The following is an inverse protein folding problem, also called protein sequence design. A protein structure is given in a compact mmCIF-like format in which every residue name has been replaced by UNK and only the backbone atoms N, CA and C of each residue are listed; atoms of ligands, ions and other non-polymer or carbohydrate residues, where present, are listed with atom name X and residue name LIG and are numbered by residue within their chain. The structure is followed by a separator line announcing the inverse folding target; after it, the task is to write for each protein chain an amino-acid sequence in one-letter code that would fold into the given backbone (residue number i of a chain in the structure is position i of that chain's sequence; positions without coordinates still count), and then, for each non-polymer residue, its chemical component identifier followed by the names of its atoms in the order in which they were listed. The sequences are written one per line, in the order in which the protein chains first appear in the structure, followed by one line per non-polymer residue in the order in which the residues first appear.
data_IF_279057362852
#
_entry.id   IF_279057362852
#
_cell.length_a   1.000
_cell.length_b   1.000
_cell.length_c   1.000
_cell.angle_alpha   90.00
_cell.angle_beta   90.00
_cell.angle_gamma   90.00
#
_symmetry.space_group_name_H-M   'P 1'
#
loop_
_entity.id
_entity.type
_entity.pdbx_description
1 polymer ?
#
# COMPACT_ATOMS: atom_id res chain seq x y z
N UNK A 1 26.38 57.37 -36.59
CA UNK A 1 25.55 57.64 -35.05
C UNK A 1 24.38 56.32 -35.17
N UNK A 2 25.33 55.34 -34.30
CA UNK A 2 24.69 54.43 -33.69
C UNK A 2 23.78 54.59 -32.13
N UNK A 3 22.61 54.53 -31.71
CA UNK A 3 22.17 54.49 -30.86
C UNK A 3 21.67 52.81 -30.04
N UNK A 4 22.63 52.42 -28.91
CA UNK A 4 21.93 51.26 -28.49
C UNK A 4 20.87 51.70 -27.67
N UNK A 5 19.93 50.92 -27.81
CA UNK A 5 18.34 50.52 -27.18
C UNK A 5 18.84 50.42 -26.04
N UNK A 6 19.74 50.16 -24.46
CA UNK A 6 19.01 49.52 -23.32
C UNK A 6 17.61 49.73 -22.93
N UNK A 7 16.91 48.13 -22.89
CA UNK A 7 15.81 47.97 -22.52
C UNK A 7 16.18 47.69 -20.69
N UNK A 8 15.70 48.91 -19.87
CA UNK A 8 15.87 48.63 -18.47
C UNK A 8 14.88 47.75 -18.45
N UNK A 9 15.02 46.49 -17.46
CA UNK A 9 13.94 45.69 -16.72
C UNK A 9 13.62 46.17 -15.70
N UNK A 10 11.86 46.52 -15.65
CA UNK A 10 11.44 46.84 -14.38
C UNK A 10 11.03 45.64 -13.46
N UNK A 11 11.95 45.96 -11.86
CA UNK A 11 11.24 44.59 -11.16
C UNK A 11 10.02 44.76 -10.48
N UNK A 12 9.38 45.91 -10.62
CA UNK A 12 7.93 46.02 -9.98
C UNK A 12 6.35 45.57 -10.69
N UNK A 13 7.23 44.88 -11.88
CA UNK A 13 6.19 44.07 -12.77
C UNK A 13 5.30 42.95 -11.86
N UNK A 14 6.34 42.34 -11.32
CA UNK A 14 6.12 40.83 -10.62
C UNK A 14 5.12 41.18 -9.60
N UNK A 15 4.67 42.11 -8.75
CA UNK A 15 4.14 42.39 -7.98
C UNK A 15 2.37 42.14 -7.62
N UNK A 16 2.03 42.24 -9.13
CA UNK A 16 0.42 42.27 -9.30
C UNK A 16 0.07 41.28 -9.70
N UNK A 17 0.34 40.10 -9.97
CA UNK A 17 -0.21 38.82 -10.83
C UNK A 17 -0.62 37.81 -9.36
N UNK A 18 -0.46 37.96 -8.57
CA UNK A 18 -0.53 36.78 -7.02
C UNK A 18 -2.10 37.76 -6.23
N UNK A 19 -3.10 38.29 -6.83
CA UNK A 19 -3.93 38.85 -6.02
C UNK A 19 -5.05 38.69 -6.91
N UNK A 20 -5.81 37.63 -6.64
CA UNK A 20 -7.29 37.10 -7.24
C UNK A 20 -7.16 35.41 -7.77
N UNK A 21 -7.61 34.35 -6.91
CA UNK A 21 -8.02 33.62 -6.51
C UNK A 21 -7.99 32.61 -5.86
N UNK A 22 -8.92 32.93 -4.52
CA UNK A 22 -9.56 32.69 -3.54
C UNK A 22 -10.47 31.95 -3.68
N UNK A 23 -11.32 30.69 -4.07
CA UNK A 23 -12.38 29.82 -4.05
C UNK A 23 -11.82 28.93 -3.36
N UNK A 24 -12.70 28.58 -1.89
CA UNK A 24 -13.11 28.12 -1.48
C UNK A 24 -14.03 26.87 -2.32
N UNK A 25 -14.34 25.83 -2.16
CA UNK A 25 -15.37 24.58 -2.13
C UNK A 25 -14.44 23.56 -1.25
N UNK A 26 -15.19 23.46 -0.67
CA UNK A 26 -15.75 22.34 0.80
C UNK A 26 -16.71 21.62 -0.49
N UNK A 27 -16.84 20.08 -0.47
CA UNK A 27 -18.10 19.75 -0.63
C UNK A 27 -17.65 17.96 -0.77
N UNK A 28 -17.84 16.60 -0.09
CA UNK A 28 -17.78 15.64 -0.40
C UNK A 28 -18.69 15.63 -1.84
N UNK A 29 -18.10 14.65 -2.53
CA UNK A 29 -18.79 13.59 -3.10
C UNK A 29 -18.14 11.91 -3.16
N UNK A 30 -18.65 11.36 -2.73
CA UNK A 30 -18.45 9.53 -2.70
C UNK A 30 -17.65 8.79 -3.95
N UNK A 31 -16.61 8.46 -4.16
CA UNK A 31 -16.62 7.31 -5.34
C UNK A 31 -16.77 6.04 -4.96
N UNK A 32 -17.73 6.25 -5.57
CA UNK A 32 -18.51 4.64 -5.29
C UNK A 32 -17.71 3.74 -6.19
N UNK A 33 -18.03 2.44 -5.68
CA UNK A 33 -17.73 1.01 -6.19
C UNK A 33 -18.32 1.17 -8.18
N UNK A 34 -17.58 1.48 -9.23
CA UNK A 34 -18.41 0.47 -10.08
C UNK A 34 -17.08 0.19 -11.11
N UNK A 35 -16.78 -1.31 -10.99
CA UNK A 35 -16.15 -2.50 -11.92
C UNK A 35 -17.26 -3.78 -11.67
N UNK A 36 -18.18 -4.09 -11.90
CA UNK A 36 -18.55 -5.20 -12.30
C UNK A 36 -18.37 -5.07 -13.72
N UNK A 37 -18.92 -6.31 -14.18
CA UNK A 37 -19.16 -6.87 -15.45
C UNK A 37 -17.38 -7.72 -15.82
N UNK A 38 -17.44 -8.63 -16.01
CA UNK A 38 -18.01 -10.25 -16.70
C UNK A 38 -17.09 -10.82 -16.90
N UNK A 39 -17.21 -11.98 -16.56
CA UNK A 39 -16.48 -13.60 -16.78
C UNK A 39 -17.57 -15.06 -16.66
N UNK A 40 -18.48 -14.69 -17.72
CA UNK A 40 -19.20 -16.01 -17.75
C UNK A 40 -18.81 -17.06 -18.05
N UNK A 41 -18.86 -17.70 -16.60
CA UNK A 41 -19.12 -19.13 -16.84
C UNK A 41 -19.47 -19.61 -17.31
N UNK A 42 -19.53 -20.72 -18.93
CA UNK A 42 -20.70 -21.65 -19.36
C UNK A 42 -20.59 -23.14 -18.34
N UNK A 43 -21.49 -22.84 -17.58
CA UNK A 43 -22.10 -24.19 -17.39
C UNK A 43 -23.15 -24.97 -18.49
N UNK A 44 -22.80 -25.67 -19.14
CA UNK A 44 -23.87 -26.52 -19.61
C UNK A 44 -24.07 -27.84 -18.88
N UNK A 45 -25.31 -26.99 -18.73
CA UNK A 45 -26.20 -28.02 -17.94
C UNK A 45 -27.12 -28.36 -19.24
N UNK A 46 -27.34 -29.86 -19.71
CA UNK A 46 -28.26 -30.61 -20.00
C UNK A 46 -28.64 -32.16 -19.29
N UNK A 47 -29.86 -31.65 -18.89
CA UNK A 47 -30.79 -33.00 -18.13
C UNK A 47 -30.81 -33.98 -19.42
N UNK A 48 -30.69 -35.35 -18.72
CA UNK A 48 -31.63 -36.02 -19.17
C UNK A 48 -31.72 -37.74 -18.49
N UNK A 49 -32.48 -37.82 -17.65
CA UNK A 49 -33.86 -39.31 -17.93
C UNK A 49 -32.82 -40.16 -16.76
N UNK A 50 -33.91 -40.81 -16.05
CA UNK A 50 -34.16 -42.40 -15.83
C UNK A 50 -33.98 -43.20 -14.59
N UNK A 51 -34.95 -43.35 -13.81
CA UNK A 51 -35.16 -44.91 -13.48
C UNK A 51 -34.24 -45.82 -13.07
N UNK A 52 -33.88 -46.47 -11.68
CA UNK A 52 -34.52 -47.55 -10.96
C UNK A 52 -34.22 -47.85 -10.06
N UNK A 53 -35.08 -48.62 -9.02
CA UNK A 53 -34.39 -49.13 -7.62
C UNK A 53 -33.57 -50.32 -7.37
N UNK A 54 -33.23 -50.48 -5.71
CA UNK A 54 -32.94 -51.32 -5.33
C UNK A 54 -31.26 -52.24 -5.69
N UNK A 55 -30.42 -51.63 -4.87
CA UNK A 55 -29.85 -52.80 -4.29
C UNK A 55 -28.35 -52.86 -3.11
N UNK A 56 -28.55 -53.48 -1.96
CA UNK A 56 -27.39 -53.94 -0.97
C UNK A 56 -26.61 -54.52 -2.33
N UNK A 57 -25.58 -54.44 -1.73
CA UNK A 57 -24.45 -55.54 -1.99
C UNK A 57 -23.66 -54.78 -1.57
N UNK A 58 -22.56 -55.86 -0.32
CA UNK A 58 -20.77 -55.49 0.43
C UNK A 58 -20.38 -56.24 -0.70
N UNK A 59 -18.71 -56.02 -1.05
CA UNK A 59 -17.74 -56.48 -1.02
C UNK A 59 -16.57 -55.68 -1.33
N UNK A 60 -15.17 -55.61 -0.56
CA UNK A 60 -14.06 -56.33 -0.52
C UNK A 60 -13.45 -56.37 -1.62
N UNK A 61 -11.98 -55.76 -1.59
CA UNK A 61 -10.75 -56.01 -1.78
C UNK A 61 -10.73 -56.76 -3.91
N UNK A 62 -9.65 -56.31 -4.49
CA UNK A 62 -8.57 -56.05 -4.13
C UNK A 62 -7.23 -55.78 -5.43
N UNK A 63 -6.34 -55.31 -5.23
CA UNK A 63 -5.05 -55.08 -5.90
C UNK A 63 -5.19 -54.61 -7.55
N UNK A 64 -4.55 -53.22 -7.04
CA UNK A 64 -3.82 -52.55 -8.09
C UNK A 64 -3.17 -50.82 -7.85
N UNK A 65 -1.74 -52.05 -6.94
CA UNK A 65 -0.83 -50.72 -6.97
C UNK A 65 0.14 -51.10 -7.47
N UNK A 66 0.74 -50.37 -8.68
CA UNK A 66 1.67 -50.59 -9.48
C UNK A 66 1.95 -49.34 -10.28
N UNK A 67 1.08 -48.30 -10.19
CA UNK A 67 1.20 -46.71 -11.43
C UNK A 67 0.64 -45.43 -10.79
N UNK A 68 0.39 -45.12 -8.99
CA UNK A 68 0.03 -43.33 -8.54
C UNK A 68 1.17 -43.27 -8.06
N UNK A 69 2.64 -43.34 -8.46
CA UNK A 69 3.25 -42.55 -7.97
C UNK A 69 4.03 -40.90 -8.86
N UNK A 70 3.25 -41.04 -9.56
CA UNK A 70 4.04 -39.96 -10.55
C UNK A 70 3.51 -38.38 -10.62
N UNK A 71 2.57 -38.47 -9.93
CA UNK A 71 1.41 -37.25 -10.18
C UNK A 71 1.36 -36.56 -8.87
N UNK A 72 2.11 -36.82 -7.86
CA UNK A 72 1.65 -35.91 -6.63
C UNK A 72 1.60 -34.77 -6.50
N UNK A 73 0.38 -34.04 -6.76
CA UNK A 73 0.78 -32.50 -6.81
C UNK A 73 1.74 -31.63 -5.96
N UNK A 74 2.38 -31.29 -6.56
CA UNK A 74 4.05 -29.91 -5.76
C UNK A 74 3.39 -29.30 -5.29
N UNK A 75 2.50 -29.19 -4.64
CA UNK A 75 1.77 -28.19 -3.70
C UNK A 75 1.55 -28.80 -2.94
N UNK A 76 1.52 -29.37 -1.50
CA UNK A 76 0.80 -29.58 -0.64
C UNK A 76 -0.40 -28.42 -0.25
N UNK A 77 -1.56 -28.65 -0.42
CA UNK A 77 -2.80 -27.56 -0.25
C UNK A 77 -2.50 -27.09 1.15
N UNK A 78 -1.79 -25.81 1.11
CA UNK A 78 -1.71 -26.06 3.14
C UNK A 78 -3.15 -25.71 3.54
N UNK A 79 -2.91 -26.59 4.54
CA UNK A 79 -4.24 -26.99 5.27
C UNK A 79 -4.78 -25.84 5.62
N UNK A 80 -5.93 -25.03 5.68
CA UNK A 80 -6.95 -23.74 6.56
C UNK A 80 -6.64 -24.54 7.58
N UNK A 81 -5.65 -23.78 8.28
CA UNK A 81 -5.75 -23.61 10.28
C UNK A 81 -7.35 -23.70 10.58
N UNK A 82 -7.79 -24.16 11.39
CA UNK A 82 -9.02 -23.89 11.89
C UNK A 82 -8.85 -23.52 13.38
N UNK A 83 -9.80 -22.40 13.38
CA UNK A 83 -10.32 -21.80 14.45
C UNK A 83 -10.15 -22.23 16.18
N UNK A 84 -9.35 -22.83 17.07
CA UNK A 84 -9.73 -22.63 18.13
C UNK A 84 -10.80 -22.20 18.87
N UNK A 85 -11.28 -22.63 19.82
CA UNK A 85 -12.01 -21.90 21.29
C UNK A 85 -11.68 -21.26 21.77
N UNK A 86 -10.17 -21.16 22.17
CA UNK A 86 -9.23 -20.24 22.86
C UNK A 86 -8.76 -19.29 22.10
N UNK A 87 -8.92 -19.51 20.67
CA UNK A 87 -8.73 -18.14 19.79
C UNK A 87 -9.45 -17.42 19.19
N UNK A 88 -10.85 -17.81 19.15
CA UNK A 88 -11.71 -17.37 19.39
C UNK A 88 -12.26 -16.62 20.52
N UNK A 89 -12.29 -17.00 21.65
CA UNK A 89 -12.10 -16.08 22.93
C UNK A 89 -11.55 -15.00 22.81
N UNK A 90 -10.20 -15.33 22.29
CA UNK A 90 -9.16 -13.80 22.21
C UNK A 90 -9.74 -12.50 21.11
N UNK A 91 -10.45 -13.46 20.27
CA UNK A 91 -10.61 -12.95 19.38
C UNK A 91 -11.56 -11.70 19.36
N UNK A 92 -12.51 -12.39 20.12
CA UNK A 92 -14.16 -11.64 21.02
C UNK A 92 -13.39 -10.52 22.19
N UNK A 93 -12.58 -11.18 22.74
CA UNK A 93 -12.25 -10.11 24.19
C UNK A 93 -11.56 -8.83 23.50
N UNK A 94 -10.82 -9.35 22.38
CA UNK A 94 -9.85 -7.98 21.73
C UNK A 94 -10.89 -7.36 20.98
N UNK A 95 -12.13 -7.75 20.34
CA UNK A 95 -13.03 -6.81 19.63
C UNK A 95 -13.35 -5.98 20.53
N UNK A 96 -14.65 -6.81 21.72
CA UNK A 96 -14.99 -5.98 22.80
C UNK A 96 -13.73 -5.18 23.06
N UNK A 97 -13.16 -5.37 23.63
CA UNK A 97 -12.34 -4.13 24.29
C UNK A 97 -11.70 -2.72 23.54
N UNK A 98 -11.19 -3.29 22.05
CA UNK A 98 -11.35 -2.45 20.93
C UNK A 98 -12.49 -1.48 20.88
N UNK A 99 -13.98 -1.69 20.55
CA UNK A 99 -15.46 -1.03 20.67
C UNK A 99 -15.19 -0.12 21.80
N UNK A 100 -14.88 -1.05 23.20
CA UNK A 100 -14.68 0.32 24.83
C UNK A 100 -13.83 1.25 24.23
N UNK A 101 -12.37 1.09 23.74
CA UNK A 101 -11.89 1.97 23.53
C UNK A 101 -11.67 2.37 22.72
N UNK A 102 -12.48 2.89 21.62
CA UNK A 102 -12.83 3.15 20.83
C UNK A 102 -11.43 3.04 19.88
N UNK A 103 -10.98 1.91 19.73
CA UNK A 103 -9.84 1.98 18.84
C UNK A 103 -9.95 1.00 17.07
N UNK A 104 -9.11 1.51 16.23
CA UNK A 104 -9.60 0.61 15.14
C UNK A 104 -9.62 -0.65 14.91
N UNK A 105 -10.02 -1.30 14.41
CA UNK A 105 -10.09 -2.81 14.23
C UNK A 105 -9.01 -3.25 13.63
N UNK A 106 -8.93 -2.71 12.41
CA UNK A 106 -7.91 -3.03 11.62
C UNK A 106 -6.62 -2.71 12.26
N UNK A 107 -6.05 -1.90 13.19
CA UNK A 107 -4.91 -2.17 14.24
C UNK A 107 -4.65 -3.77 14.55
N UNK A 108 -6.13 -3.70 15.79
CA UNK A 108 -6.16 -4.95 16.44
C UNK A 108 -5.95 -6.21 15.76
N UNK A 109 -6.86 -6.39 14.31
CA UNK A 109 -6.47 -7.55 13.62
C UNK A 109 -5.16 -8.09 13.09
N UNK A 110 -4.46 -6.63 13.01
CA UNK A 110 -2.75 -6.74 12.49
C UNK A 110 -1.94 -7.63 13.71
N UNK A 111 -2.46 -7.23 14.94
CA UNK A 111 -1.43 -7.98 16.04
C UNK A 111 -2.01 -9.61 16.51
N UNK A 112 -3.45 -9.30 16.13
CA UNK A 112 -3.95 -11.01 16.30
C UNK A 112 -3.53 -11.89 15.48
N UNK A 113 -2.99 -11.00 13.85
CA UNK A 113 -2.93 -12.19 13.10
C UNK A 113 -1.28 -12.88 13.24
N UNK A 114 -0.45 -11.98 14.13
CA UNK A 114 0.54 -12.48 14.59
C UNK A 114 0.94 -12.98 15.36
N UNK A 115 -0.35 -13.50 16.33
CA UNK A 115 -0.47 -14.07 17.81
C UNK A 115 -1.50 -15.43 17.07
N UNK A 116 -2.17 -15.51 16.51
CA UNK A 116 -2.83 -16.33 16.18
C UNK A 116 -2.65 -17.36 14.91
N UNK A 117 -1.77 -16.58 13.93
CA UNK A 117 -1.30 -16.79 13.05
C UNK A 117 -2.15 -17.08 11.55
N UNK A 118 -3.59 -16.27 11.77
CA UNK A 118 -4.81 -15.96 10.73
C UNK A 118 -3.98 -15.02 10.01
N UNK A 119 -4.81 -14.87 8.60
CA UNK A 119 -4.71 -13.74 7.79
C UNK A 119 -5.72 -13.29 8.30
N UNK A 120 -5.44 -11.94 7.99
CA UNK A 120 -6.42 -10.44 8.37
C UNK A 120 -7.87 -10.70 8.18
N UNK A 121 -8.37 -10.92 6.51
CA UNK A 121 -9.20 -11.73 6.21
C UNK A 121 -9.88 -12.70 6.94
N UNK A 122 -9.39 -13.53 7.41
CA UNK A 122 -9.97 -14.44 7.83
C UNK A 122 -10.39 -14.34 9.58
N UNK A 123 -9.69 -13.44 10.17
CA UNK A 123 -9.95 -13.27 10.98
C UNK A 123 -11.16 -12.05 11.35
N UNK A 124 -11.04 -11.10 10.07
CA UNK A 124 -12.49 -10.52 9.66
C UNK A 124 -13.73 -11.29 9.83
N UNK A 125 -13.79 -12.18 8.67
CA UNK A 125 -14.80 -13.37 9.15
C UNK A 125 -15.30 -14.53 9.61
N UNK A 126 -14.24 -14.58 10.30
CA UNK A 126 -14.51 -15.38 11.62
C UNK A 126 -15.35 -14.75 12.83
N UNK A 127 -14.81 -13.34 13.01
CA UNK A 127 -15.31 -12.32 13.80
C UNK A 127 -16.83 -11.88 13.69
N UNK A 128 -17.44 -11.78 12.11
CA UNK A 128 -18.53 -11.66 11.99
C UNK A 128 -19.26 -12.98 12.04
N UNK A 129 -18.80 -13.94 11.87
CA UNK A 129 -19.33 -15.18 12.40
C UNK A 129 -19.38 -15.48 13.77
N UNK A 130 -18.71 -15.25 14.47
CA UNK A 130 -19.61 -14.97 16.03
C UNK A 130 -19.93 -14.31 16.88
N UNK A 131 -20.14 -13.11 15.87
CA UNK A 131 -21.30 -11.94 16.15
C UNK A 131 -22.53 -12.77 15.68
N UNK A 132 -22.76 -13.42 14.58
CA UNK A 132 -23.97 -13.98 14.14
C UNK A 132 -24.38 -15.14 14.96
N UNK A 133 -23.35 -16.07 15.25
CA UNK A 133 -23.82 -17.69 15.76
C UNK A 133 -23.36 -17.24 17.60
N UNK A 134 -24.82 -17.26 18.18
CA UNK A 134 -25.18 -17.05 19.35
C UNK A 134 -24.36 -18.21 20.78
N UNK A 135 -24.42 -19.67 19.81
CA UNK A 135 -23.78 -20.95 20.06
C UNK A 135 -22.35 -20.87 20.08
N UNK A 136 -21.92 -20.19 19.55
CA UNK A 136 -20.45 -20.39 18.67
C UNK A 136 -19.82 -19.33 19.53
N UNK A 137 -20.53 -18.19 19.73
CA UNK A 137 -20.36 -16.50 20.81
C UNK A 137 -19.97 -17.35 22.11
N UNK A 138 -21.18 -18.43 22.44
CA UNK A 138 -20.75 -18.88 24.29
C UNK A 138 -19.98 -20.03 24.35
N UNK A 139 -19.60 -20.88 22.87
CA UNK A 139 -18.68 -22.11 23.06
C UNK A 139 -17.31 -20.95 23.25
N UNK A 140 -17.24 -19.62 22.54
CA UNK A 140 -16.19 -19.36 22.84
C UNK A 140 -15.82 -18.59 24.06
N UNK A 141 -16.70 -17.82 24.75
CA UNK A 141 -16.78 -17.34 26.10
C UNK A 141 -16.23 -18.36 26.93
N UNK A 142 -16.54 -19.63 26.95
CA UNK A 142 -16.29 -20.22 27.85
C UNK A 142 -15.29 -20.99 27.85
N UNK A 143 -14.28 -20.47 26.79
CA UNK A 143 -12.86 -21.06 26.28
C UNK A 143 -11.98 -20.14 27.28
N UNK A 144 -10.57 -20.84 27.62
CA UNK A 144 -9.45 -20.15 28.38
C UNK A 144 -9.05 -19.25 27.25
N UNK A 145 -8.06 -17.90 27.85
CA UNK A 145 -7.04 -17.60 26.61
C UNK A 145 -6.17 -18.35 26.42
N UNK A 146 -5.80 -18.46 25.48
CA UNK A 146 -4.45 -18.83 24.83
C UNK A 146 -3.27 -18.41 25.90
N UNK A 147 -2.28 -19.74 26.57
CA UNK A 147 -1.19 -19.61 27.10
C UNK A 147 0.07 -18.74 26.97
N UNK A 148 0.18 -17.42 28.04
CA UNK A 148 1.04 -16.16 27.41
C UNK A 148 0.77 -15.91 26.72
N UNK A 149 -0.63 -15.38 26.20
CA UNK A 149 -1.46 -13.85 26.09
C UNK A 149 -1.71 -12.98 26.58
N UNK A 150 -1.33 -11.93 26.61
CA UNK A 150 -2.24 -10.58 27.56
C UNK A 150 -3.02 -9.93 26.35
N UNK A 151 -4.56 -9.59 26.96
CA UNK A 151 -5.01 -8.66 25.68
C UNK A 151 -4.43 -7.48 26.26
N UNK A 152 -4.03 -6.57 27.27
CA UNK A 152 -3.08 -5.53 27.32
C UNK A 152 -1.86 -5.43 26.47
N UNK A 153 -1.14 -6.45 26.25
CA UNK A 153 -0.53 -6.44 25.62
C UNK A 153 -0.42 -6.22 24.11
N UNK A 154 -1.60 -7.10 23.10
CA UNK A 154 -1.96 -6.53 22.22
C UNK A 154 -2.10 -5.11 21.92
N UNK A 155 -2.99 -4.22 23.14
CA UNK A 155 -3.04 -3.07 22.81
C UNK A 155 -2.29 -1.96 23.09
N UNK A 156 -1.04 -2.81 23.77
CA UNK A 156 0.37 -1.88 24.70
C UNK A 156 1.16 -2.10 23.39
N UNK A 157 1.36 -3.11 22.51
CA UNK A 157 2.41 -3.40 21.48
C UNK A 157 2.02 -2.58 19.74
N UNK A 158 0.81 -2.57 20.03
CA UNK A 158 0.40 -2.15 18.68
C UNK A 158 -0.28 -0.67 18.53
N UNK A 159 -0.41 0.06 19.62
CA UNK A 159 -1.12 1.37 19.60
C UNK A 159 0.32 2.41 19.68
N UNK A 160 1.34 2.37 20.10
CA UNK A 160 2.88 2.99 20.45
C UNK A 160 3.11 3.50 19.61
N UNK A 161 2.65 4.68 19.05
CA UNK A 161 3.28 5.49 18.43
C UNK A 161 3.85 5.39 17.01
N UNK A 162 2.68 4.90 15.69
CA UNK A 162 3.78 5.20 14.62
C UNK A 162 3.81 6.50 15.10
N UNK A 163 5.26 6.35 14.75
CA UNK A 163 6.26 8.31 14.41
C UNK A 163 5.15 7.98 12.98
N UNK A 164 4.63 9.19 13.01
CA UNK A 164 4.02 9.87 11.38
C UNK A 164 5.50 9.55 10.98
N UNK A 165 5.20 8.84 9.83
CA UNK A 165 6.32 8.94 8.78
C UNK A 165 5.74 10.33 8.01
N UNK A 166 6.26 11.80 8.52
CA UNK A 166 6.44 13.13 7.83
C UNK A 166 6.73 12.51 6.62
N UNK A 167 5.73 13.00 5.12
CA UNK A 167 6.35 12.55 4.15
C UNK A 167 6.55 13.84 4.09
N UNK A 168 8.23 13.99 3.60
CA UNK A 168 8.32 15.10 2.83
C UNK A 168 7.70 15.61 1.92
N UNK A 169 7.18 17.32 1.52
CA UNK A 169 6.81 17.30 0.62
C UNK A 169 7.74 17.68 -0.48
N UNK A 170 7.40 17.51 -1.43
CA UNK A 170 8.13 17.54 -2.97
C UNK A 170 8.41 19.59 -3.19
N UNK A 171 9.39 19.97 -2.87
CA UNK A 171 9.18 21.49 -3.53
C UNK A 171 9.78 21.39 -5.26
N UNK A 172 9.52 22.80 -5.26
CA UNK A 172 9.93 22.98 -6.67
C UNK A 172 11.41 22.82 -7.34
N UNK A 173 12.24 23.16 -6.22
CA UNK A 173 13.43 22.87 -6.65
C UNK A 173 13.78 21.22 -6.60
N UNK A 174 13.05 20.31 -5.85
CA UNK A 174 12.93 18.90 -6.17
C UNK A 174 12.75 18.41 -7.01
N UNK A 175 11.49 19.29 -7.95
CA UNK A 175 10.94 18.65 -9.28
C UNK A 175 12.34 18.97 -10.53
N UNK A 176 12.46 20.34 -10.11
CA UNK A 176 13.54 20.81 -11.02
C UNK A 176 14.80 19.75 -11.16
N UNK A 177 15.01 19.71 -9.77
CA UNK A 177 16.31 18.76 -9.63
C UNK A 177 16.16 16.83 -10.26
N UNK A 178 14.79 16.90 -10.27
CA UNK A 178 14.26 15.49 -10.75
C UNK A 178 13.82 15.44 -12.03
N UNK A 179 13.35 16.26 -12.88
CA UNK A 179 13.65 16.74 -14.18
C UNK A 179 14.70 16.91 -15.22
N UNK A 180 16.53 17.59 -14.35
CA UNK A 180 17.06 17.75 -15.20
C UNK A 180 18.08 16.01 -14.70
N UNK A 181 17.86 15.34 -13.77
CA UNK A 181 18.26 14.21 -13.56
C UNK A 181 17.96 13.11 -14.65
N UNK A 182 16.06 12.96 -15.00
CA UNK A 182 15.61 12.15 -15.63
C UNK A 182 16.02 12.95 -17.16
N UNK A 183 16.62 13.97 -17.60
CA UNK A 183 16.74 14.42 -18.85
C UNK A 183 18.21 13.01 -19.37
N UNK A 184 19.04 13.30 -18.22
CA UNK A 184 20.07 12.44 -18.18
C UNK A 184 20.04 10.89 -18.40
N UNK A 185 18.48 10.36 -18.06
CA UNK A 185 18.06 9.17 -17.93
C UNK A 185 17.98 8.78 -19.80
N UNK A 186 18.42 7.25 -20.09
CA UNK A 186 17.73 6.59 -21.26
C UNK A 186 16.01 6.86 -21.25
N UNK A 187 15.55 7.18 -21.94
CA UNK A 187 14.03 7.29 -21.78
C UNK A 187 13.23 6.07 -21.59
N UNK A 188 13.94 4.69 -22.20
CA UNK A 188 13.65 3.43 -21.43
C UNK A 188 13.25 3.44 -20.01
N UNK A 189 14.33 3.60 -19.71
CA UNK A 189 14.72 3.27 -18.35
C UNK A 189 14.05 4.58 -17.03
N UNK A 190 13.84 5.58 -17.59
CA UNK A 190 12.40 6.43 -16.57
C UNK A 190 11.85 5.81 -16.13
N UNK A 191 11.22 4.47 -16.08
CA UNK A 191 10.40 3.88 -15.16
C UNK A 191 10.61 3.08 -14.77
N UNK A 192 12.13 2.90 -14.48
CA UNK A 192 12.98 1.49 -13.64
C UNK A 192 12.97 2.22 -12.27
N UNK A 193 13.32 1.58 -11.32
CA UNK A 193 13.04 1.94 -9.95
C UNK A 193 14.58 1.85 -9.54
N UNK A 194 15.65 1.29 -9.84
CA UNK A 194 17.08 1.08 -9.70
C UNK A 194 17.73 2.53 -10.64
N UNK A 195 17.50 3.24 -11.77
CA UNK A 195 17.26 4.37 -12.30
C UNK A 195 17.41 5.53 -11.48
N UNK A 196 16.51 5.57 -10.59
CA UNK A 196 16.79 6.67 -9.33
C UNK A 196 17.62 6.68 -8.15
N UNK A 197 18.22 5.47 -8.36
CA UNK A 197 18.97 5.31 -6.85
C UNK A 197 19.94 6.32 -6.79
N UNK A 198 20.99 6.27 -7.92
CA UNK A 198 21.92 7.69 -8.12
C UNK A 198 20.96 8.69 -7.72
N UNK A 199 20.02 9.25 -8.24
CA UNK A 199 19.77 10.50 -7.75
C UNK A 199 19.33 10.50 -6.16
N UNK A 200 18.95 9.48 -5.49
CA UNK A 200 19.01 9.20 -3.67
C UNK A 200 19.75 9.29 -3.08
N UNK A 201 20.94 8.81 -3.40
CA UNK A 201 22.44 8.84 -2.81
C UNK A 201 22.88 9.55 -2.73
N UNK A 202 22.71 10.83 -3.71
CA UNK A 202 23.23 12.16 -3.69
C UNK A 202 22.09 13.08 -2.99
N UNK A 203 20.75 13.04 -2.66
CA UNK A 203 19.76 13.59 -2.38
C UNK A 203 19.13 12.77 -1.76
N UNK A 204 20.11 12.24 -0.10
CA UNK A 204 18.73 10.90 0.86
C UNK A 204 17.57 12.12 1.34
N UNK A 205 17.03 12.84 1.45
CA UNK A 205 15.90 13.62 1.80
C UNK A 205 14.53 12.22 1.51
N UNK A 206 14.95 12.14 0.18
CA UNK A 206 13.42 11.36 -0.81
C UNK A 206 13.84 9.96 -0.98
N UNK A 207 13.29 8.99 -0.99
CA UNK A 207 14.32 7.66 -1.16
C UNK A 207 13.43 7.62 -2.89
N UNK A 208 14.58 6.68 -3.40
CA UNK A 208 14.40 6.57 -4.92
C UNK A 208 12.82 5.85 -5.38
N UNK A 209 12.29 5.30 -4.74
CA UNK A 209 10.76 5.20 -4.74
C UNK A 209 9.98 6.38 -4.76
N UNK A 210 9.99 7.06 -3.69
CA UNK A 210 9.44 8.60 -3.74
C UNK A 210 10.02 9.27 -4.73
N UNK A 211 11.46 9.28 -5.02
CA UNK A 211 11.53 10.18 -6.43
C UNK A 211 11.37 9.73 -8.04
N UNK A 212 11.01 8.52 -8.10
CA UNK A 212 10.58 7.33 -9.15
C UNK A 212 8.79 8.20 -9.39
N UNK A 213 8.20 7.31 -7.83
CA UNK A 213 6.75 7.97 -8.04
C UNK A 213 6.28 9.36 -8.00
N UNK A 214 7.15 10.16 -8.03
CA UNK A 214 6.75 11.74 -8.05
C UNK A 214 7.34 11.87 -9.83
N UNK A 215 8.18 11.61 -10.28
CA UNK A 215 7.91 11.60 -11.88
C UNK A 215 7.06 11.22 -12.33
N UNK A 216 6.94 9.59 -12.07
CA UNK A 216 6.02 9.04 -12.61
C UNK A 216 4.15 9.30 -13.16
N UNK A 217 4.09 9.87 -11.76
CA UNK A 217 2.78 9.90 -11.08
C UNK A 217 2.39 11.55 -11.43
N UNK A 218 3.10 12.68 -11.07
CA UNK A 218 2.96 14.26 -11.73
C UNK A 218 3.30 14.40 -12.65
N UNK A 219 5.06 14.60 -12.50
CA UNK A 219 5.93 15.26 -13.91
C UNK A 219 5.77 14.96 -14.93
N UNK A 220 5.69 13.39 -14.98
CA UNK A 220 5.77 13.08 -16.81
C UNK A 220 4.39 13.55 -17.14
N UNK A 221 3.74 13.56 -16.78
CA UNK A 221 2.13 14.18 -17.62
C UNK A 221 2.73 15.64 -17.60
N UNK A 222 3.22 16.22 -16.90
CA UNK A 222 3.18 17.86 -17.51
C UNK A 222 4.92 18.37 -17.56
N UNK A 223 5.26 17.24 -18.24
CA UNK A 223 6.96 17.73 -18.17
C UNK A 223 6.85 17.77 -19.98
N UNK A 224 7.25 18.10 -20.89
CA UNK A 224 7.35 17.86 -22.47
C UNK A 224 8.98 17.34 -22.21
N UNK A 225 9.72 16.64 -23.51
CA UNK A 225 11.27 16.65 -23.68
C UNK A 225 12.34 18.20 -23.58
N UNK A 226 11.25 18.82 -24.21
CA UNK A 226 11.56 20.44 -24.34
C UNK A 226 12.00 21.38 -23.03
N UNK A 227 11.03 21.18 -22.07
CA UNK A 227 11.30 20.79 -20.52
C UNK A 227 12.24 20.44 -20.11
N UNK A 228 12.53 19.12 -20.33
CA UNK A 228 13.35 18.52 -19.42
C UNK A 228 14.41 18.88 -19.80
N UNK A 229 14.58 19.25 -20.71
CA UNK A 229 16.47 19.70 -21.37
C UNK A 229 16.63 21.33 -20.71
N UNK A 230 15.53 21.91 -20.82
CA UNK A 230 15.79 23.42 -20.37
C UNK A 230 15.74 23.26 -18.69
N UNK A 231 15.31 22.23 -17.75
CA UNK A 231 15.22 21.89 -16.47
C UNK A 231 16.96 21.38 -16.04
N UNK A 232 17.35 20.51 -17.26
CA UNK A 232 18.88 20.47 -17.55
C UNK A 232 19.94 21.58 -17.52
N UNK A 233 19.54 22.31 -18.35
CA UNK A 233 20.47 23.79 -18.83
C UNK A 233 20.22 24.60 -17.43
N UNK A 234 19.16 24.56 -16.64
CA UNK A 234 18.65 25.62 -15.70
C UNK A 234 18.75 24.42 -14.16
N UNK A 235 19.31 24.04 -14.39
CA UNK A 235 19.56 22.94 -12.71
C UNK A 235 22.01 23.18 -12.84
N UNK A 236 22.14 24.31 -13.48
CA UNK A 236 23.52 24.29 -14.02
C UNK A 236 24.49 24.16 -11.61
N UNK A 237 25.65 23.93 -12.29
CA UNK A 237 26.17 23.73 -11.03
C UNK A 237 26.14 24.87 -9.63
N UNK A 238 25.94 26.13 -10.60
CA UNK A 238 25.26 27.42 -8.94
C UNK A 238 23.77 26.52 -8.24
N UNK A 239 22.84 26.19 -9.40
CA UNK A 239 22.00 26.14 -8.87
C UNK A 239 21.94 24.90 -7.95
N UNK A 240 22.51 23.81 -8.50
CA UNK A 240 23.14 22.66 -8.12
C UNK A 240 23.71 22.95 -6.41
N UNK A 241 24.71 23.95 -6.18
CA UNK A 241 24.87 24.35 -5.22
C UNK A 241 23.83 24.79 -4.17
N UNK A 242 23.49 25.68 -4.65
CA UNK A 242 21.95 26.52 -3.45
C UNK A 242 21.25 25.22 -3.37
N UNK A 243 20.59 24.68 -4.04
CA UNK A 243 19.92 23.46 -3.60
C UNK A 243 20.45 22.68 -3.10
N UNK A 244 22.01 22.11 -2.57
CA UNK A 244 22.66 21.32 -1.59
C UNK A 244 22.47 22.28 -0.41
N UNK A 245 22.92 23.64 -0.22
CA UNK A 245 22.84 24.34 0.60
C UNK A 245 21.18 24.63 1.58
N UNK A 246 20.12 24.48 0.64
CA UNK A 246 18.89 24.50 1.12
C UNK A 246 18.64 23.41 1.97
N UNK A 247 19.48 21.93 1.13
CA UNK A 247 18.86 20.68 1.71
C UNK A 247 19.49 20.51 3.20
N UNK A 248 21.08 21.35 3.00
CA UNK A 248 21.75 21.32 4.41
C UNK A 248 20.93 22.23 5.94
N UNK A 249 20.24 23.00 5.23
CA UNK A 249 19.68 23.92 6.02
C UNK A 249 18.19 23.42 6.41
N UNK A 250 17.73 23.37 5.72
CA UNK A 250 16.17 22.53 6.09
C UNK A 250 16.17 20.88 6.47
N UNK A 251 17.28 20.09 6.33
CA UNK A 251 17.20 18.67 6.39
C UNK A 251 18.47 18.40 7.55
N UNK A 252 19.07 19.06 8.17
CA UNK A 252 20.44 19.10 9.42
C UNK A 252 20.30 17.53 9.86
N UNK A 253 19.68 16.81 10.38
CA UNK A 253 19.33 15.81 10.66
C UNK A 253 20.12 14.61 9.27
N UNK A 254 19.81 14.95 8.14
CA UNK A 254 20.33 13.84 7.07
C UNK A 254 21.50 14.58 6.66
N UNK A 255 22.06 15.34 6.36
CA UNK A 255 23.08 16.10 5.64
C UNK A 255 24.09 16.46 6.53
N UNK A 256 24.15 16.66 8.07
CA UNK A 256 25.05 17.15 8.82
C UNK A 256 25.74 15.75 9.45
N UNK A 257 25.11 14.65 9.61
CA UNK A 257 25.70 13.31 9.85
C UNK A 257 26.53 13.15 9.44
N UNK A 258 27.49 13.57 8.58
CA UNK A 258 28.61 13.30 7.38
C UNK A 258 30.01 13.71 8.02
#
# INVERSE_FOLDING_TARGET
MTQSRTTKFDPDMLSEMTRKRGVFLDEDDGFDNVYEAEFKVHTDSDDETDQTDDKQIKKEHTAGDEFADQFAPLNPKKRRQRFTSSEDRLLLVCAMTAKKRNKPMKLVFKQLTKVIGHSESSLQTRLSKLESDLALKQKASKASLPENVSVNDIFSKGILKRKSRTRLDFTHLDDLAIKAYVCELDSRHRGSYSAYEPFAEIYPHHSASSVKGRWTKTLKKRTSEIELVMANLKFSGSVKRQYMLWLHKAYPTIYNSS
#
